data_IF_649607632480
#
_entry.id   IF_649607632480
#
_cell.length_a   1.000
_cell.length_b   1.000
_cell.length_c   1.000
_cell.angle_alpha   90.00
_cell.angle_beta   90.00
_cell.angle_gamma   90.00
#
_symmetry.space_group_name_H-M   'P 1'
#
loop_
_entity.id
_entity.type
_entity.pdbx_description
1 polymer ?
#
# COMPACT_ATOMS: atom_id res chain seq x y z
N UNK A 1 9.06 23.67 -20.55
CA UNK A 1 8.10 23.50 -19.38
C UNK A 1 8.53 21.84 -19.12
N UNK A 2 9.62 22.06 -18.02
CA UNK A 2 10.31 20.22 -17.60
C UNK A 2 9.07 20.17 -16.41
N UNK A 3 8.59 18.49 -16.68
CA UNK A 3 7.94 18.63 -15.94
C UNK A 3 8.40 17.70 -14.25
N UNK A 4 9.37 18.23 -13.74
CA UNK A 4 9.88 17.72 -12.36
C UNK A 4 8.96 16.48 -12.24
N UNK A 5 9.79 15.12 -12.87
CA UNK A 5 9.70 14.26 -11.97
C UNK A 5 9.96 13.92 -11.00
N UNK A 6 9.14 13.94 -10.20
CA UNK A 6 9.34 13.71 -8.63
C UNK A 6 10.52 12.38 -8.88
N UNK A 7 11.94 12.71 -8.00
CA UNK A 7 11.94 11.30 -7.73
C UNK A 7 11.40 10.19 -7.47
N UNK A 8 11.60 9.10 -7.51
CA UNK A 8 10.37 7.85 -7.15
C UNK A 8 10.48 8.14 -5.50
N UNK A 9 9.67 8.46 -4.74
CA UNK A 9 9.96 8.92 -3.65
C UNK A 9 9.86 8.13 -2.99
N UNK A 10 10.32 7.50 -1.67
CA UNK A 10 10.66 6.22 -1.24
C UNK A 10 9.06 6.16 -0.46
N UNK A 11 7.70 7.08 -0.20
CA UNK A 11 7.19 6.59 -0.18
C UNK A 11 6.06 5.91 -1.18
N UNK A 12 5.97 6.48 -2.64
CA UNK A 12 5.87 5.60 -3.49
C UNK A 12 5.77 4.03 -3.77
N UNK A 13 7.01 3.88 -3.00
CA UNK A 13 7.83 2.29 -3.46
C UNK A 13 7.26 1.64 -2.22
N UNK A 14 6.89 2.01 -0.81
CA UNK A 14 6.38 1.70 -0.05
C UNK A 14 4.72 1.79 0.57
N UNK A 15 4.11 2.64 -1.16
CA UNK A 15 3.25 2.61 -1.36
C UNK A 15 2.86 1.16 -2.17
N UNK A 16 3.65 0.93 -3.50
CA UNK A 16 3.61 -0.25 -4.21
C UNK A 16 4.11 -1.21 -3.42
N UNK A 17 4.93 -1.30 -2.50
CA UNK A 17 4.65 -2.30 -1.83
C UNK A 17 3.69 -3.48 -0.90
N UNK A 18 3.10 -2.03 -0.34
CA UNK A 18 2.37 -2.57 0.56
C UNK A 18 0.90 -3.15 -0.70
N UNK A 19 0.54 -2.50 -1.67
CA UNK A 19 -0.24 -2.82 -2.34
C UNK A 19 -0.36 -4.27 -3.25
N UNK A 20 1.15 -4.82 -3.17
CA UNK A 20 1.20 -5.89 -3.87
C UNK A 20 0.91 -6.72 -2.94
N UNK A 21 1.73 -6.72 -1.17
CA UNK A 21 1.29 -7.56 -0.18
C UNK A 21 -0.22 -8.21 -0.32
N UNK A 22 -0.75 -6.72 -0.41
CA UNK A 22 -2.71 -6.94 -0.35
C UNK A 22 -3.11 -7.35 -1.68
N UNK A 23 -2.70 -7.69 -2.38
CA UNK A 23 -2.57 -8.23 -3.67
C UNK A 23 -2.98 -9.81 -3.46
N UNK A 24 -1.49 -9.91 -3.31
CA UNK A 24 -1.04 -11.51 -2.28
C UNK A 24 -2.14 -11.87 -1.76
N UNK A 25 -2.28 -11.72 -0.62
CA UNK A 25 -2.98 -12.15 -0.01
C UNK A 25 -4.97 -12.17 -0.49
N UNK A 26 -5.80 -11.19 -1.11
CA UNK A 26 -6.58 -11.55 -1.80
C UNK A 26 -6.28 -12.67 -2.59
N UNK A 27 -5.58 -12.96 -3.38
CA UNK A 27 -4.95 -13.59 -4.41
C UNK A 27 -4.93 -15.56 -3.68
N UNK A 28 -4.45 -15.69 -2.38
CA UNK A 28 -4.17 -16.56 -1.66
C UNK A 28 -5.08 -17.27 -1.55
N UNK A 29 -6.14 -16.21 -0.01
CA UNK A 29 -7.28 -16.37 0.55
C UNK A 29 -8.20 -15.91 0.32
N UNK A 30 -9.29 -17.36 0.62
CA UNK A 30 -10.60 -16.95 0.03
C UNK A 30 -11.25 -16.14 0.94
N UNK A 31 -10.96 -15.61 2.63
CA UNK A 31 -11.82 -15.27 3.37
C UNK A 31 -11.15 -14.09 3.58
N UNK A 32 -9.96 -13.16 3.43
CA UNK A 32 -9.20 -12.38 4.09
C UNK A 32 -10.13 -10.85 4.85
N UNK A 33 -9.60 -10.99 6.03
CA UNK A 33 -10.15 -9.49 6.90
C UNK A 33 -9.21 -8.93 7.01
N UNK A 34 -9.19 -7.15 7.21
CA UNK A 34 -8.55 -6.28 7.27
C UNK A 34 -9.09 -5.94 9.20
N UNK A 35 -7.64 -6.10 10.39
CA UNK A 35 -8.06 -5.88 11.76
C UNK A 35 -7.92 -4.08 11.77
N UNK A 36 -9.25 -3.17 11.89
CA UNK A 36 -9.56 -1.89 11.87
C UNK A 36 -9.31 -1.51 13.12
N UNK A 37 -8.28 -0.51 13.68
CA UNK A 37 -8.54 0.16 15.18
C UNK A 37 -8.82 0.97 15.47
N UNK A 38 -9.11 1.65 14.30
CA UNK A 38 -9.15 3.37 14.09
C UNK A 38 -7.76 3.66 14.50
N UNK A 39 -7.19 3.18 14.29
CA UNK A 39 -5.44 4.08 14.93
C UNK A 39 -4.74 4.54 13.81
N UNK A 40 -3.49 5.24 14.22
CA UNK A 40 -3.10 5.63 12.83
C UNK A 40 -2.36 5.13 11.76
N UNK A 41 -1.88 3.77 12.30
CA UNK A 41 -0.89 2.71 11.36
C UNK A 41 -2.08 1.63 11.09
N UNK A 42 -3.72 1.72 11.01
CA UNK A 42 -4.23 1.26 10.92
C UNK A 42 -5.58 2.42 9.62
N UNK A 43 -5.36 3.01 9.40
CA UNK A 43 -5.97 4.03 8.57
C UNK A 43 -4.94 4.80 7.52
N UNK A 44 -3.54 4.15 7.41
CA UNK A 44 -2.82 4.68 6.39
C UNK A 44 -2.82 3.47 5.28
#
# INVERSE_FOLDING_TARGET
>A
MTDSIPSTTHLKQLEAESIHIFREVAAEFENPVMLYSVGKDSSV
#
